data_IF_111321416503
#
_entry.id   IF_111321416503
#
_cell.length_a   1.000
_cell.length_b   1.000
_cell.length_c   1.000
_cell.angle_alpha   90.00
_cell.angle_beta   90.00
_cell.angle_gamma   90.00
#
_symmetry.space_group_name_H-M   'P 1'
#
loop_
_entity.id
_entity.type
_entity.pdbx_description
1 polymer ?
#
# COMPACT_ATOMS: atom_id res chain seq x y z
N UNK A 1 13.99 -5.16 -8.61
CA UNK A 1 15.44 -4.16 -8.93
C UNK A 1 16.59 -5.12 -9.27
N UNK A 2 17.03 -6.29 -9.81
CA UNK A 2 17.65 -6.78 -10.63
C UNK A 2 17.45 -6.92 -11.61
N UNK A 3 16.37 -7.26 -12.55
CA UNK A 3 16.78 -7.31 -13.87
C UNK A 3 16.68 -5.95 -14.61
N UNK A 4 17.39 -6.65 -15.77
CA UNK A 4 17.88 -5.57 -17.12
C UNK A 4 16.77 -4.88 -17.16
N UNK A 5 16.97 -3.60 -17.75
CA UNK A 5 15.77 -2.68 -18.13
C UNK A 5 15.12 -3.29 -19.57
N UNK A 6 16.12 -3.57 -20.66
CA UNK A 6 16.07 -4.21 -22.05
C UNK A 6 15.31 -5.69 -21.99
N UNK A 7 15.67 -6.37 -20.84
CA UNK A 7 14.28 -7.31 -20.51
C UNK A 7 12.94 -7.44 -19.85
N UNK A 8 13.16 -5.93 -19.17
CA UNK A 8 11.79 -5.46 -18.40
C UNK A 8 10.75 -5.43 -20.03
N UNK A 9 11.55 -4.43 -20.64
CA UNK A 9 11.10 -3.73 -22.04
C UNK A 9 10.16 -5.18 -22.54
N UNK A 10 10.79 -6.01 -23.18
CA UNK A 10 10.54 -7.51 -23.86
C UNK A 10 9.25 -8.02 -22.81
N UNK A 11 9.86 -7.90 -21.97
CA UNK A 11 8.47 -8.92 -20.56
C UNK A 11 7.33 -8.20 -21.04
N UNK A 12 7.54 -7.00 -20.72
CA UNK A 12 6.17 -5.72 -21.27
C UNK A 12 5.50 -6.01 -22.46
N UNK A 13 6.23 -5.59 -23.67
CA UNK A 13 5.80 -6.04 -25.38
C UNK A 13 5.26 -7.34 -24.92
N UNK A 14 5.42 -7.99 -24.69
CA UNK A 14 5.22 -9.95 -24.93
C UNK A 14 3.94 -10.09 -24.46
N UNK A 15 4.09 -9.71 -23.00
CA UNK A 15 2.58 -9.76 -22.03
C UNK A 15 1.89 -8.83 -22.54
N UNK A 16 1.81 -7.45 -22.91
CA UNK A 16 0.80 -7.14 -23.54
C UNK A 16 0.42 -7.81 -24.77
N UNK A 17 1.10 -7.95 -25.71
CA UNK A 17 0.61 -9.06 -26.83
C UNK A 17 -0.45 -9.69 -26.87
N UNK A 18 -0.01 -10.62 -25.63
CA UNK A 18 -1.11 -11.65 -24.92
C UNK A 18 -2.05 -11.69 -24.14
N UNK A 19 -1.99 -10.44 -24.00
CA UNK A 19 -2.92 -9.61 -22.62
C UNK A 19 -3.34 -8.26 -22.66
N UNK A 20 -4.13 -7.27 -23.42
CA UNK A 20 -3.45 -6.14 -23.38
C UNK A 20 -3.75 -5.19 -21.81
N UNK A 21 -4.37 -5.63 -20.85
CA UNK A 21 -4.49 -5.74 -19.05
C UNK A 21 -3.29 -5.72 -18.64
N UNK A 22 -2.39 -6.90 -18.72
CA UNK A 22 -1.36 -7.76 -17.90
C UNK A 22 -0.82 -6.62 -17.72
N UNK A 23 -0.61 -6.76 -16.01
CA UNK A 23 -0.64 -5.94 -14.76
C UNK A 23 0.85 -6.24 -14.92
N UNK A 24 1.59 -5.57 -14.62
CA UNK A 24 3.43 -5.81 -14.12
C UNK A 24 3.69 -4.93 -12.98
N UNK A 25 4.23 -5.92 -11.92
CA UNK A 25 4.50 -5.01 -10.54
C UNK A 25 5.67 -5.60 -10.41
N UNK A 26 6.67 -4.55 -10.28
CA UNK A 26 7.45 -5.16 -9.71
C UNK A 26 8.25 -4.48 -8.49
N UNK A 27 8.94 -5.38 -7.76
CA UNK A 27 9.84 -5.19 -6.47
C UNK A 27 10.83 -4.36 -6.03
N UNK A 28 10.79 -3.08 -5.76
CA UNK A 28 11.88 -2.49 -5.43
C UNK A 28 12.09 -1.54 -4.28
N UNK A 29 13.20 -1.88 -3.35
CA UNK A 29 13.21 -1.52 -2.21
C UNK A 29 13.67 -0.25 -2.21
N UNK A 30 14.78 -0.05 -2.62
CA UNK A 30 15.62 1.37 -2.58
C UNK A 30 15.40 2.11 -3.88
N UNK A 31 15.72 3.29 -3.96
CA UNK A 31 15.91 4.00 -5.42
C UNK A 31 14.86 5.16 -6.04
N UNK A 32 15.14 4.85 -7.03
CA UNK A 32 14.49 5.66 -8.22
C UNK A 32 13.03 4.89 -8.29
N UNK A 33 11.71 4.82 -8.14
CA UNK A 33 10.46 4.18 -8.26
C UNK A 33 10.21 4.41 -9.59
N UNK A 34 10.34 5.74 -10.13
CA UNK A 34 10.28 6.39 -11.41
C UNK A 34 10.89 6.00 -12.22
N UNK A 35 12.19 5.02 -12.08
CA UNK A 35 12.96 4.51 -12.98
C UNK A 35 12.55 3.26 -13.89
N UNK A 36 11.47 2.57 -12.79
CA UNK A 36 11.05 1.19 -13.16
C UNK A 36 10.03 1.20 -13.46
N UNK A 37 9.63 2.31 -13.98
CA UNK A 37 8.25 2.49 -14.02
C UNK A 37 7.79 3.30 -15.62
N UNK A 38 9.08 4.08 -15.77
CA UNK A 38 9.21 4.75 -17.09
C UNK A 38 7.98 5.58 -17.36
N UNK A 39 7.75 5.46 -18.52
CA UNK A 39 6.59 6.16 -19.23
C UNK A 39 4.78 5.71 -18.83
N UNK A 40 4.90 4.67 -18.03
CA UNK A 40 3.89 3.56 -17.88
C UNK A 40 3.63 2.59 -19.27
N UNK A 41 4.31 2.65 -20.26
CA UNK A 41 3.95 2.10 -21.28
C UNK A 41 4.90 1.00 -21.86
N UNK A 42 6.05 1.71 -21.21
CA UNK A 42 7.23 -0.01 -21.73
C UNK A 42 8.19 -0.73 -21.17
N UNK A 43 7.97 -0.20 -19.53
CA UNK A 43 8.63 -0.79 -18.57
C UNK A 43 7.31 -1.00 -17.49
N UNK A 44 7.26 -1.56 -16.20
CA UNK A 44 6.80 -1.95 -15.32
C UNK A 44 5.16 -0.72 -15.39
N UNK A 45 4.23 -1.07 -14.47
CA UNK A 45 3.10 -0.57 -14.68
C UNK A 45 2.98 0.55 -12.68
N UNK A 46 3.44 -0.20 -12.10
CA UNK A 46 3.78 -0.02 -11.01
C UNK A 46 4.98 -0.74 -10.23
N UNK A 47 5.65 -0.09 -8.83
CA UNK A 47 6.31 -1.31 -8.16
C UNK A 47 6.45 -0.58 -6.39
N UNK A 48 6.63 -1.30 -5.40
CA UNK A 48 6.34 -1.60 -4.02
C UNK A 48 6.58 -0.21 -3.16
N UNK A 49 5.80 0.32 -2.65
CA UNK A 49 6.15 1.77 -1.89
C UNK A 49 6.71 1.24 -0.62
N UNK A 50 7.81 0.93 -0.48
CA UNK A 50 8.69 0.92 1.14
C UNK A 50 8.38 1.82 1.93
N UNK A 51 8.46 3.43 1.01
CA UNK A 51 8.90 4.83 2.01
C UNK A 51 7.66 4.98 2.24
N UNK A 52 5.81 4.62 2.15
CA UNK A 52 4.68 4.37 2.54
C UNK A 52 4.64 3.23 3.52
N UNK A 53 5.26 2.15 3.33
CA UNK A 53 5.12 0.95 4.45
C UNK A 53 5.59 1.63 5.68
N UNK A 54 6.82 2.09 5.44
CA UNK A 54 7.47 2.58 6.98
C UNK A 54 7.31 3.82 7.89
N UNK A 55 6.94 4.69 6.88
CA UNK A 55 5.52 5.69 7.57
C UNK A 55 4.34 5.23 7.77
N UNK A 56 3.53 4.32 7.78
CA UNK A 56 2.44 3.64 8.26
C UNK A 56 2.65 3.78 9.40
N UNK A 57 3.50 2.20 9.40
CA UNK A 57 3.42 2.10 10.71
C UNK A 57 4.54 2.90 11.98
N UNK A 58 5.64 2.99 11.61
CA UNK A 58 6.44 4.28 12.92
C UNK A 58 5.90 5.59 13.21
N UNK A 59 4.75 6.10 11.96
CA UNK A 59 4.22 7.39 12.01
C UNK A 59 2.88 7.02 13.45
N UNK A 60 2.19 5.82 13.24
CA UNK A 60 1.48 5.40 14.33
C UNK A 60 1.78 4.81 15.82
N UNK A 61 3.12 4.40 15.61
CA UNK A 61 4.12 4.18 17.01
C UNK A 61 4.56 5.12 17.69
N UNK A 62 5.12 6.09 17.02
CA UNK A 62 6.21 7.14 17.83
C UNK A 62 4.68 8.65 17.49
N UNK A 63 3.54 8.47 17.43
CA UNK A 63 2.25 9.12 17.23
C UNK A 63 3.21 10.55 16.76
N UNK A 64 3.67 10.48 15.05
CA UNK A 64 4.02 11.36 13.87
C UNK A 64 3.47 11.25 12.91
N UNK A 65 2.47 12.10 12.73
CA UNK A 65 1.65 11.66 11.22
C UNK A 65 2.31 12.63 10.33
N UNK A 66 3.23 13.58 10.75
CA UNK A 66 3.66 14.01 9.52
C UNK A 66 4.52 13.05 9.07
N UNK A 67 5.56 12.07 9.42
CA UNK A 67 6.28 11.22 8.66
C UNK A 67 5.21 10.61 7.48
N UNK A 68 4.10 10.38 7.99
CA UNK A 68 3.30 9.75 6.67
C UNK A 68 2.90 10.94 5.74
N UNK A 69 2.33 12.10 5.94
CA UNK A 69 1.88 13.28 5.11
C UNK A 69 3.17 14.04 4.21
N UNK A 70 4.58 13.80 5.03
CA UNK A 70 5.91 13.90 3.87
C UNK A 70 6.03 13.06 3.04
N UNK A 71 6.03 11.97 3.29
CA UNK A 71 5.96 11.06 1.96
C UNK A 71 5.23 11.48 1.20
N UNK A 72 3.78 11.49 1.64
CA UNK A 72 2.25 11.32 0.81
C UNK A 72 3.12 13.16 -0.25
N UNK A 73 3.25 13.69 0.45
CA UNK A 73 3.34 15.32 -0.40
C UNK A 73 4.40 15.19 -1.31
N UNK A 74 5.86 14.49 -0.41
CA UNK A 74 6.93 13.96 -1.57
C UNK A 74 7.03 13.32 -3.01
N UNK A 75 6.04 12.12 -2.31
CA UNK A 75 5.55 11.25 -3.72
C UNK A 75 4.67 11.58 -4.32
N UNK A 76 3.17 12.24 -4.25
CA UNK A 76 2.23 12.35 -4.99
C UNK A 76 1.59 13.89 -5.24
N UNK A 77 2.37 14.96 -4.40
CA UNK A 77 2.14 16.53 -4.69
C UNK A 77 2.06 16.76 -6.33
N UNK A 78 0.67 17.89 -6.39
CA UNK A 78 0.26 18.29 -7.78
C UNK A 78 1.50 19.02 -7.92
N UNK A 79 2.05 19.58 -7.31
CA UNK A 79 3.50 20.71 -7.77
C UNK A 79 4.52 20.21 -8.07
N UNK A 80 4.95 19.48 -7.49
CA UNK A 80 6.11 18.72 -7.49
C UNK A 80 6.15 17.34 -6.74
N UNK A 81 5.49 16.28 -6.88
CA UNK A 81 5.46 14.59 -6.34
C UNK A 81 6.00 14.04 -7.48
N UNK A 82 7.46 13.54 -6.97
CA UNK A 82 8.25 12.93 -7.69
C UNK A 82 8.00 11.79 -8.71
N UNK A 83 6.62 11.46 -7.94
CA UNK A 83 5.87 9.85 -8.37
C UNK A 83 4.71 10.45 -8.81
N UNK A 84 4.06 11.66 -9.60
CA UNK A 84 2.88 12.24 -9.67
C UNK A 84 2.77 11.58 -11.18
N UNK A 85 1.67 11.31 -11.31
CA UNK A 85 0.69 10.02 -12.07
C UNK A 85 1.13 8.99 -11.79
N UNK A 86 2.05 8.23 -11.47
CA UNK A 86 2.33 7.18 -11.30
C UNK A 86 1.52 6.40 -10.13
N UNK A 87 1.41 4.99 -9.87
CA UNK A 87 0.50 4.56 -9.10
C UNK A 87 1.60 3.35 -8.43
N UNK A 88 1.92 3.56 -7.24
CA UNK A 88 2.84 2.61 -6.49
C UNK A 88 2.19 1.55 -5.69
N UNK A 89 2.42 0.23 -5.69
CA UNK A 89 2.11 -0.60 -5.20
C UNK A 89 1.86 -0.53 -3.28
N UNK A 90 0.91 -0.15 -2.61
CA UNK A 90 1.24 -0.02 -1.10
C UNK A 90 0.70 -1.28 -0.67
N UNK A 91 1.08 -1.65 0.68
CA UNK A 91 0.69 -2.55 1.15
C UNK A 91 1.60 -1.46 3.21
N UNK A 92 1.01 -2.98 4.05
CA UNK A 92 1.53 -2.32 4.88
C UNK A 92 2.30 -3.58 5.92
N UNK A 93 2.27 -4.78 5.34
CA UNK A 93 3.52 -5.66 5.41
C UNK A 93 3.22 -6.67 3.95
N UNK A 94 4.56 -7.60 3.97
CA UNK A 94 4.43 -8.39 2.57
C UNK A 94 5.13 -9.74 3.43
N UNK A 95 5.59 -11.05 2.09
CA UNK A 95 6.46 -11.94 2.47
C UNK A 95 7.77 -11.77 3.33
N UNK A 96 8.27 -10.63 2.98
CA UNK A 96 9.81 -9.99 3.35
C UNK A 96 9.92 -9.42 4.74
N UNK A 97 8.79 -8.09 5.36
CA UNK A 97 8.80 -8.13 6.23
C UNK A 97 7.98 -8.16 7.63
N UNK A 98 8.44 -7.90 8.57
CA UNK A 98 7.21 -8.26 9.45
C UNK A 98 5.90 -8.14 9.62
N UNK A 99 4.89 -9.15 10.06
CA UNK A 99 3.36 -8.65 10.05
C UNK A 99 2.99 -7.39 10.99
N UNK A 100 1.75 -6.33 10.17
CA UNK A 100 1.66 -5.44 10.59
C UNK A 100 1.21 -5.00 12.30
N UNK A 101 0.78 -6.59 12.65
CA UNK A 101 0.36 -6.81 14.04
C UNK A 101 0.97 -6.77 15.07
N UNK A 102 2.65 -7.61 14.52
CA UNK A 102 3.90 -7.23 15.30
C UNK A 102 4.24 -6.30 15.00
N UNK A 103 4.22 -5.10 14.23
CA UNK A 103 5.53 -4.07 14.72
C UNK A 103 4.12 -2.89 15.18
N UNK A 104 2.91 -3.42 15.64
CA UNK A 104 2.24 -2.31 16.20
C UNK A 104 2.53 -2.21 17.35
N UNK A 105 2.96 -1.54 18.53
CA UNK A 105 2.82 -0.82 20.10
C UNK A 105 1.17 -0.94 20.42
N UNK A 106 0.20 -0.51 19.66
CA UNK A 106 -1.05 -0.27 19.96
C UNK A 106 -1.69 -1.12 18.66
N UNK A 107 -2.45 -2.02 18.51
CA UNK A 107 -2.86 -3.34 17.72
C UNK A 107 -4.02 -2.36 16.78
N UNK A 108 -5.15 -1.95 18.00
CA UNK A 108 -5.98 -1.23 17.38
C UNK A 108 -5.94 0.05 16.43
N UNK A 109 -4.40 0.31 16.27
CA UNK A 109 -3.92 1.36 15.12
C UNK A 109 -4.03 0.58 13.86
N UNK A 110 -4.41 -0.81 13.89
CA UNK A 110 -4.13 -1.34 12.33
C UNK A 110 -5.55 -0.74 11.71
N UNK A 111 -6.88 -0.58 12.22
CA UNK A 111 -8.00 0.40 11.85
C UNK A 111 -7.67 1.45 10.86
N UNK A 112 -6.88 2.60 11.72
CA UNK A 112 -7.14 3.64 11.14
C UNK A 112 -5.26 3.15 9.74
N UNK A 113 -5.04 2.54 10.05
CA UNK A 113 -3.65 2.19 9.39
C UNK A 113 -4.08 1.97 7.80
N UNK A 114 -5.22 0.86 7.98
CA UNK A 114 -5.66 0.21 6.96
C UNK A 114 -6.63 1.38 5.64
N UNK A 115 -7.58 1.72 6.80
CA UNK A 115 -8.00 3.26 6.15
C UNK A 115 -6.98 4.18 5.36
N UNK A 116 -6.23 4.58 5.81
CA UNK A 116 -4.74 5.40 4.80
C UNK A 116 -4.26 4.11 3.71
N UNK A 117 -3.74 3.15 4.38
CA UNK A 117 -3.49 2.22 2.93
C UNK A 117 -4.67 2.14 2.10
N UNK A 118 -6.05 2.28 2.10
CA UNK A 118 -6.92 2.05 1.27
C UNK A 118 -7.39 3.57 0.47
N UNK A 119 -7.25 4.78 1.29
CA UNK A 119 -7.58 5.77 0.56
C UNK A 119 -6.48 7.08 0.42
N UNK A 120 -4.92 6.92 0.64
CA UNK A 120 -3.95 7.21 -0.08
C UNK A 120 -4.16 6.97 -1.01
N UNK A 121 -3.15 8.00 -2.18
CA UNK A 121 -2.73 7.77 -3.53
C UNK A 121 -1.81 6.60 -3.82
N UNK A 122 -1.79 5.44 -4.48
CA UNK A 122 -1.65 3.84 -4.72
C UNK A 122 -2.67 3.10 -4.60
N UNK A 123 -1.76 2.00 -5.30
CA UNK A 123 -2.79 0.89 -5.12
C UNK A 123 -2.75 -0.62 -3.95
N UNK A 124 -3.74 0.30 -3.04
CA UNK A 124 -3.98 -1.21 -1.63
C UNK A 124 -3.47 -2.35 -1.95
N UNK A 125 -2.96 -2.96 -1.31
CA UNK A 125 -2.60 -4.57 -1.05
C UNK A 125 -2.67 -4.77 0.51
N UNK A 126 -3.57 -5.94 -0.05
CA UNK A 126 -3.31 -7.11 1.46
C UNK A 126 -2.61 -8.58 1.41
N UNK A 127 -1.56 -8.52 1.92
CA UNK A 127 -0.78 -10.04 1.93
C UNK A 127 -1.98 -10.72 3.54
N UNK A 128 -1.85 -12.27 2.37
CA UNK A 128 -3.00 -13.01 3.02
C UNK A 128 -2.51 -13.33 4.84
N UNK A 129 -3.73 -13.35 5.33
CA UNK A 129 -3.44 -13.48 6.30
C UNK A 129 -3.67 -11.95 7.43
N UNK A 130 -2.98 -11.11 6.89
CA UNK A 130 -3.16 -9.87 7.49
C UNK A 130 -4.29 -8.87 7.59
N UNK A 131 -5.42 -9.52 6.79
CA UNK A 131 -6.97 -9.64 7.33
C UNK A 131 -7.70 -9.77 8.39
N UNK A 132 -7.04 -10.71 9.15
CA UNK A 132 -6.87 -11.10 10.24
C UNK A 132 -6.40 -10.62 11.19
N UNK A 133 -5.46 -10.09 11.35
CA UNK A 133 -4.74 -9.62 12.24
C UNK A 133 -3.48 -10.38 12.90
N UNK A 134 -3.20 -11.47 11.82
CA UNK A 134 -1.85 -12.51 12.35
C UNK A 134 -0.86 -11.69 12.38
N UNK A 135 0.37 -12.48 13.44
CA UNK A 135 1.13 -11.71 13.78
C UNK A 135 2.80 -12.99 13.26
N UNK A 136 3.30 -12.40 12.84
CA UNK A 136 4.89 -12.74 12.68
C UNK A 136 5.88 -11.95 12.42
N UNK A 137 7.18 -12.40 13.25
CA UNK A 137 8.63 -11.86 12.95
C UNK A 137 9.50 -12.42 11.88
N UNK A 138 10.45 -11.98 11.56
CA UNK A 138 11.74 -12.66 11.10
C UNK A 138 12.06 -13.10 12.27
N UNK A 139 13.21 -14.27 12.24
CA UNK A 139 13.89 -14.93 13.07
C UNK A 139 14.76 -14.98 12.74
N UNK A 140 16.18 -14.65 12.78
CA UNK A 140 17.37 -15.04 12.50
C UNK A 140 17.70 -14.98 11.22
N UNK A 141 16.82 -14.06 10.57
CA UNK A 141 17.02 -14.20 8.76
C UNK A 141 16.06 -15.59 8.11
N UNK A 142 15.43 -15.93 9.09
CA UNK A 142 14.60 -16.80 8.81
C UNK A 142 12.89 -15.99 8.43
N UNK A 143 12.29 -16.44 7.09
CA UNK A 143 11.31 -15.89 6.96
C UNK A 143 9.58 -16.54 6.70
N UNK A 144 10.15 -18.03 7.62
CA UNK A 144 8.74 -19.02 7.35
C UNK A 144 7.97 -18.11 8.68
N UNK A 145 8.05 -17.56 9.61
CA UNK A 145 7.19 -17.19 10.62
C UNK A 145 6.17 -16.31 9.95
N UNK A 146 6.68 -15.09 8.69
CA UNK A 146 5.75 -14.28 7.81
C UNK A 146 5.32 -15.15 6.82
N UNK A 147 4.79 -16.65 6.46
CA UNK A 147 4.37 -17.47 5.49
C UNK A 147 3.83 -18.08 5.72
N UNK A 148 3.08 -18.51 7.12
CA UNK A 148 2.53 -19.80 8.15
C UNK A 148 1.04 -20.06 6.70
N UNK A 149 1.26 -21.78 6.61
CA UNK A 149 0.07 -22.05 6.39
C UNK A 149 -1.26 -21.81 6.77
N UNK A 150 -2.42 -21.20 6.42
CA UNK A 150 -3.30 -20.65 7.22
C UNK A 150 -4.67 -21.63 7.18
N UNK A 151 -5.68 -21.78 8.43
CA UNK A 151 -6.78 -22.68 8.45
C UNK A 151 -7.68 -21.61 8.39
N UNK A 152 -8.10 -21.46 7.38
CA UNK A 152 -9.33 -20.15 6.93
C UNK A 152 -10.24 -20.14 7.56
N UNK A 153 -10.99 -21.47 7.76
CA UNK A 153 -12.39 -21.70 8.68
C UNK A 153 -12.29 -21.79 10.31
N UNK A 154 -11.03 -21.32 10.70
CA UNK A 154 -10.31 -21.21 12.38
C UNK A 154 -10.16 -19.44 11.90
N UNK A 155 -9.43 -19.11 11.34
CA UNK A 155 -9.85 -17.14 11.22
C UNK A 155 -11.47 -16.59 11.05
N UNK A 156 -11.85 -16.83 10.23
CA UNK A 156 -13.13 -16.87 9.83
C UNK A 156 -13.95 -16.84 10.97
N UNK A 157 -13.77 -17.56 11.95
CA UNK A 157 -14.29 -17.89 13.32
C UNK A 157 -13.93 -17.22 14.42
N UNK A 158 -12.64 -17.04 14.48
CA UNK A 158 -11.69 -16.08 15.43
C UNK A 158 -10.74 -15.88 15.09
N UNK A 159 -10.99 -14.56 14.06
CA UNK A 159 -9.67 -13.84 13.87
C UNK A 159 -9.16 -13.15 14.93
N UNK A 160 -7.74 -13.06 15.09
CA UNK A 160 -7.11 -12.09 15.95
C UNK A 160 -7.14 -10.95 16.37
N UNK A 161 -7.76 -10.21 15.44
CA UNK A 161 -8.14 -8.90 15.31
C UNK A 161 -9.92 -8.81 14.69
N UNK A 162 -10.58 -9.11 15.69
CA UNK A 162 -12.19 -9.64 15.67
C UNK A 162 -13.03 -8.37 14.79
N UNK A 163 -12.81 -7.55 14.79
CA UNK A 163 -13.18 -6.00 14.00
C UNK A 163 -12.68 -6.00 12.67
N UNK A 164 -11.59 -6.57 12.35
CA UNK A 164 -10.51 -6.11 11.43
C UNK A 164 -10.92 -6.52 9.85
N UNK A 165 -11.55 -7.85 9.74
CA UNK A 165 -12.45 -8.29 8.69
C UNK A 165 -13.05 -7.61 8.12
N UNK A 166 -14.25 -7.73 8.84
CA UNK A 166 -15.38 -6.55 8.64
C UNK A 166 -14.90 -4.75 8.08
N UNK A 167 -14.30 -4.51 8.70
CA UNK A 167 -13.38 -3.30 8.20
C UNK A 167 -12.90 -3.22 7.08
N UNK A 168 -11.61 -3.77 6.88
CA UNK A 168 -11.20 -3.82 5.21
C UNK A 168 -12.03 -4.09 4.43
N UNK A 169 -13.29 -5.03 4.59
CA UNK A 169 -14.71 -5.41 3.68
C UNK A 169 -15.19 -4.09 3.80
N UNK A 170 -15.36 -3.05 4.14
CA UNK A 170 -15.69 -1.68 4.06
C UNK A 170 -15.33 -0.76 3.50
N UNK A 171 -13.98 -0.89 3.96
CA UNK A 171 -13.18 0.21 2.93
C UNK A 171 -12.80 -0.17 1.92
N UNK A 172 -12.76 -1.70 1.15
CA UNK A 172 -12.87 -2.07 -0.03
C UNK A 172 -14.23 -1.85 -0.85
N UNK A 173 -15.14 -1.52 0.12
CA UNK A 173 -16.61 -1.29 -0.93
C UNK A 173 -16.58 -0.24 -0.80
N UNK A 174 -16.14 0.83 -0.16
CA UNK A 174 -15.98 2.46 -0.28
C UNK A 174 -15.28 2.79 -1.33
N UNK A 175 -14.28 1.94 -1.41
CA UNK A 175 -13.40 2.36 -2.21
C UNK A 175 -13.58 1.97 -4.03
N UNK A 176 -14.43 0.74 -3.97
CA UNK A 176 -15.30 0.39 -5.13
C UNK A 176 -16.18 1.31 -5.86
N UNK A 177 -16.96 2.04 -4.77
CA UNK A 177 -18.66 2.76 -4.99
C UNK A 177 -17.57 4.21 -5.54
N UNK A 178 -16.69 4.62 -4.25
CA UNK A 178 -16.36 6.49 -4.90
C UNK A 178 -14.96 6.27 -6.16
N UNK A 179 -15.24 6.65 -6.60
CA UNK A 179 -14.08 6.62 -8.17
C UNK A 179 -12.69 7.06 -7.55
N UNK A 180 -13.52 8.40 -7.04
CA UNK A 180 -12.32 9.75 -6.20
C UNK A 180 -11.28 8.77 -5.46
N UNK A 181 -11.73 7.86 -4.75
CA UNK A 181 -10.69 7.26 -3.62
C UNK A 181 -9.26 6.38 -4.89
N UNK A 182 -10.08 6.02 -6.11
CA UNK A 182 -8.67 5.27 -6.65
C UNK A 182 -8.12 6.36 -7.83
N UNK A 183 -8.27 7.39 -8.00
CA UNK A 183 -8.10 8.39 -8.93
C UNK A 183 -8.17 9.66 -8.75
N UNK A 184 -8.78 10.19 -8.01
CA UNK A 184 -9.32 11.86 -7.08
C UNK A 184 -7.55 11.80 -6.96
N UNK A 185 -7.73 13.33 -7.07
CA UNK A 185 -6.33 14.09 -6.68
C UNK A 185 -6.82 13.85 -5.16
N UNK A 186 -4.92 14.03 -4.55
CA UNK A 186 -4.98 14.54 -3.15
C UNK A 186 -5.08 15.87 -2.73
N UNK A 187 -5.66 15.97 -1.57
CA UNK A 187 -5.50 17.31 -0.81
C UNK A 187 -5.53 17.34 0.60
N UNK A 188 -4.24 17.45 1.69
CA UNK A 188 -4.51 17.22 2.71
C UNK A 188 -4.95 18.97 3.65
N UNK A 189 -5.46 18.35 4.51
CA UNK A 189 -7.04 19.16 5.20
C UNK A 189 -6.26 19.48 6.59
N UNK A 190 -6.21 18.74 7.15
CA UNK A 190 -5.43 18.93 8.57
C UNK A 190 -4.08 17.88 9.21
N UNK A 191 -2.98 18.18 9.60
CA UNK A 191 -2.54 17.42 9.82
C UNK A 191 -1.68 17.71 11.16
N UNK A 192 -1.81 17.11 12.19
CA UNK A 192 -1.13 17.43 13.30
C UNK A 192 -0.19 15.61 13.65
N UNK A 193 0.48 15.97 15.04
CA UNK A 193 1.00 14.72 15.23
C UNK A 193 0.09 13.54 15.28
N UNK A 194 -0.68 13.37 15.75
CA UNK A 194 -2.14 12.14 16.14
C UNK A 194 -3.44 12.87 15.15
N UNK A 195 -3.37 13.57 14.21
CA UNK A 195 -4.89 14.06 14.02
C UNK A 195 -4.62 14.56 12.17
N UNK A 196 -4.93 13.42 11.28
CA UNK A 196 -4.60 13.62 10.06
C UNK A 196 -6.33 13.53 8.48
N UNK A 197 -6.47 14.73 8.27
CA UNK A 197 -7.32 14.48 7.69
C UNK A 197 -6.90 15.16 5.87
N UNK A 198 -7.13 14.86 4.67
CA UNK A 198 -7.12 14.51 3.55
C UNK A 198 -8.67 13.97 2.55
N UNK A 199 -8.78 14.78 1.71
CA UNK A 199 -9.70 14.71 0.70
C UNK A 199 -9.16 13.89 -0.59
N UNK A 200 -9.71 13.22 -1.25
CA UNK A 200 -9.66 12.61 -2.55
C UNK A 200 -10.84 13.30 -3.13
N UNK A 201 -10.38 13.78 -4.06
CA UNK A 201 -11.39 14.66 -5.45
C UNK A 201 -10.86 14.08 -6.69
N UNK A 202 -12.50 14.40 -7.17
CA UNK A 202 -12.11 14.19 -8.54
C UNK A 202 -13.37 15.07 -9.22
N UNK A 203 -13.94 15.51 -10.19
CA UNK A 203 -15.09 16.22 -10.99
C UNK A 203 -16.22 15.53 -10.64
N UNK A 204 -16.14 14.51 -10.23
CA UNK A 204 -17.59 14.31 -9.44
C UNK A 204 -17.93 13.44 -7.81
N UNK A 205 -17.15 13.49 -7.91
CA UNK A 205 -17.01 12.50 -6.66
C UNK A 205 -15.90 12.76 -5.16
N UNK A 206 -16.33 12.84 -4.09
CA UNK A 206 -15.48 13.43 -2.71
C UNK A 206 -15.61 12.63 -1.64
N UNK A 207 -14.01 12.37 -1.52
CA UNK A 207 -14.07 11.60 -0.09
C UNK A 207 -13.18 11.92 1.10
N UNK A 208 -13.69 12.07 2.13
CA UNK A 208 -12.86 13.33 2.92
C UNK A 208 -12.34 11.92 3.90
#
# INVERSE_FOLDING_TARGET
DCLDFGFMEQMRARTSAKKQDFWLMGEVIHGDYARYIGDGQHLLHSVTNYELHKGLYSGHNDHNYFEIAHTIRREFDENGGIYKGKKLYSFVDNHDVDRLASKLNVKENMIPIYALLYFLPGIPSIYYGSEFGIEGRKEGGNDDPLRPALNLEELEKNPPAEKLPAWIKTLSDVRKKHPAARTGRYRELMLTNRQYAFARLDETDALI
#
